data_IF_419244162652
#
_entry.id   IF_419244162652
#
_cell.length_a   1.000
_cell.length_b   1.000
_cell.length_c   1.000
_cell.angle_alpha   90.00
_cell.angle_beta   90.00
_cell.angle_gamma   90.00
#
_symmetry.space_group_name_H-M   'P 1'
#
loop_
_entity.id
_entity.type
_entity.pdbx_description
1 polymer ?
#
# COMPACT_ATOMS: atom_id res chain seq x y z
N UNK A 1 16.69 9.59 26.42
CA UNK A 1 15.41 10.10 25.61
C UNK A 1 15.72 8.63 24.77
N UNK A 2 15.21 7.81 24.50
CA UNK A 2 15.26 6.58 23.90
C UNK A 2 15.11 6.95 22.52
N UNK A 3 15.76 6.61 21.53
CA UNK A 3 14.97 7.16 19.98
C UNK A 3 14.66 5.56 19.38
N UNK A 4 13.46 5.36 20.11
CA UNK A 4 12.56 3.85 19.82
C UNK A 4 11.78 4.68 18.27
N UNK A 5 12.24 5.39 17.92
CA UNK A 5 11.02 5.83 16.27
C UNK A 5 12.59 5.24 15.55
N UNK A 6 13.55 4.64 16.03
CA UNK A 6 14.35 4.52 14.67
C UNK A 6 14.10 2.88 14.49
N UNK A 7 13.39 2.26 15.24
CA UNK A 7 13.40 0.68 15.03
C UNK A 7 11.67 0.41 14.02
N UNK A 8 11.02 1.08 14.24
CA UNK A 8 10.20 1.41 13.27
C UNK A 8 10.02 1.77 11.92
N UNK A 9 11.08 2.29 11.35
CA UNK A 9 11.47 3.08 10.20
C UNK A 9 11.90 1.62 9.21
N UNK A 10 12.63 1.22 10.38
CA UNK A 10 13.78 -0.44 9.40
C UNK A 10 12.81 -1.39 8.57
N UNK A 11 11.51 -1.31 8.81
CA UNK A 11 10.47 -1.91 8.01
C UNK A 11 10.06 -1.97 6.70
N UNK A 12 10.93 -0.19 6.39
CA UNK A 12 10.57 0.66 4.92
C UNK A 12 11.58 0.02 3.91
N UNK A 13 13.22 -0.11 4.88
CA UNK A 13 13.64 -1.24 3.96
C UNK A 13 13.37 -2.44 3.04
N UNK A 14 12.26 -3.36 3.64
CA UNK A 14 11.85 -4.27 3.20
C UNK A 14 11.39 -3.94 1.84
N UNK A 15 10.75 -2.45 1.61
CA UNK A 15 10.34 -2.27 0.16
C UNK A 15 11.39 -1.55 -0.98
N UNK A 16 12.25 -1.42 -0.26
CA UNK A 16 13.42 -0.86 -0.94
C UNK A 16 13.64 -1.64 -2.21
N UNK A 17 13.81 -0.99 -3.41
CA UNK A 17 14.09 -1.57 -4.74
C UNK A 17 12.98 -1.74 -5.69
N UNK A 18 12.72 -2.34 -7.09
CA UNK A 18 12.37 -2.78 -7.86
C UNK A 18 11.15 -4.30 -8.05
N UNK A 19 10.00 -4.02 -7.77
CA UNK A 19 9.13 -5.29 -8.03
C UNK A 19 8.23 -5.19 -8.77
N UNK A 20 8.34 -6.55 -9.29
CA UNK A 20 7.11 -6.60 -10.26
C UNK A 20 6.14 -7.56 -10.60
N UNK A 21 4.78 -7.04 -10.50
CA UNK A 21 3.77 -7.51 -9.82
C UNK A 21 2.32 -8.25 -10.62
N UNK A 22 1.83 -9.37 -9.84
CA UNK A 22 0.92 -10.33 -11.07
C UNK A 22 -0.69 -9.77 -10.12
N UNK A 23 -1.54 -8.33 -10.87
CA UNK A 23 -2.42 -8.10 -10.35
C UNK A 23 -3.59 -8.84 -10.70
N UNK A 24 -4.79 -9.29 -9.43
CA UNK A 24 -5.80 -9.30 -9.85
C UNK A 24 -6.46 -8.52 -9.49
N UNK A 25 -7.41 -7.89 -10.48
CA UNK A 25 -8.48 -6.91 -9.74
C UNK A 25 -9.87 -6.85 -10.20
N UNK A 26 -11.04 -7.64 -8.92
CA UNK A 26 -12.06 -7.44 -8.88
C UNK A 26 -12.91 -6.34 -9.00
N UNK A 27 -13.97 -5.36 -9.94
CA UNK A 27 -14.12 -4.51 -9.62
C UNK A 27 -15.79 -4.13 -8.96
N UNK A 28 -16.22 -5.40 -8.59
CA UNK A 28 -17.43 -5.62 -7.56
C UNK A 28 -17.56 -6.99 -7.47
N UNK A 29 -18.41 -7.39 -6.31
CA UNK A 29 -18.89 -8.90 -5.75
C UNK A 29 -19.67 -9.10 -7.40
N UNK A 30 -19.43 -10.53 -7.74
CA UNK A 30 -19.80 -11.03 -8.72
C UNK A 30 -19.11 -10.44 -10.31
N UNK A 31 -18.23 -9.82 -10.42
CA UNK A 31 -17.18 -9.41 -11.34
C UNK A 31 -16.55 -10.01 -11.65
N UNK A 32 -16.06 -10.20 -13.20
CA UNK A 32 -15.22 -11.16 -13.40
C UNK A 32 -13.66 -10.47 -13.28
N UNK A 33 -12.86 -11.24 -12.89
CA UNK A 33 -11.46 -10.78 -12.46
C UNK A 33 -10.97 -10.06 -13.55
N UNK A 34 -10.20 -9.32 -12.91
CA UNK A 34 -8.95 -9.12 -14.58
C UNK A 34 -7.76 -8.63 -13.86
N UNK A 35 -6.90 -9.55 -15.06
CA UNK A 35 -5.04 -9.86 -14.52
C UNK A 35 -4.65 -8.69 -15.42
N UNK A 36 -3.67 -8.17 -14.99
CA UNK A 36 -2.73 -7.33 -15.32
C UNK A 36 -0.90 -7.37 -14.67
N UNK A 37 -0.27 -6.74 -14.87
CA UNK A 37 0.72 -6.62 -14.58
C UNK A 37 1.59 -5.33 -14.09
N UNK A 38 2.29 -5.14 -13.33
CA UNK A 38 2.25 -4.14 -12.48
C UNK A 38 3.98 -3.57 -11.97
N UNK A 39 4.82 -2.55 -11.87
CA UNK A 39 5.80 -2.32 -11.49
C UNK A 39 5.65 -1.17 -10.66
N UNK A 40 6.49 -1.81 -9.14
CA UNK A 40 6.41 -0.87 -8.05
C UNK A 40 8.22 -1.08 -7.85
N UNK A 41 8.13 0.34 -7.73
CA UNK A 41 9.94 1.13 -6.90
C UNK A 41 9.86 1.74 -5.91
N UNK A 42 10.35 0.86 -4.74
CA UNK A 42 10.80 1.58 -3.13
C UNK A 42 12.10 1.98 -2.87
N UNK A 43 12.02 3.55 -2.42
CA UNK A 43 13.21 4.03 -1.86
C UNK A 43 12.88 5.13 -1.04
N UNK A 44 14.19 5.40 -0.05
CA UNK A 44 13.92 6.26 0.93
C UNK A 44 14.54 7.45 0.57
N UNK A 45 13.65 8.35 1.03
CA UNK A 45 13.89 9.58 1.11
C UNK A 45 14.38 10.64 2.50
N UNK A 46 15.31 11.10 2.96
CA UNK A 46 15.07 12.43 3.66
C UNK A 46 15.46 11.81 5.16
N UNK A 47 16.93 11.45 4.53
CA UNK A 47 17.85 10.68 5.88
C UNK A 47 17.13 9.06 5.86
N UNK A 48 16.26 8.57 5.07
CA UNK A 48 15.67 7.24 5.52
C UNK A 48 14.14 7.42 6.37
N UNK A 49 13.62 8.52 6.68
CA UNK A 49 12.42 8.74 7.81
C UNK A 49 11.52 8.39 6.52
N UNK A 50 11.69 8.80 5.55
CA UNK A 50 10.51 8.42 4.74
C UNK A 50 10.31 7.42 3.45
N UNK A 51 9.54 6.24 2.95
CA UNK A 51 9.50 5.46 1.87
C UNK A 51 8.38 6.20 0.75
N UNK A 52 8.88 6.26 -0.53
CA UNK A 52 7.93 6.67 -1.89
C UNK A 52 7.96 5.42 -2.25
N UNK A 53 7.07 5.23 -2.84
CA UNK A 53 6.43 4.29 -3.67
C UNK A 53 5.54 4.52 -5.13
N UNK A 54 6.41 3.94 -6.00
CA UNK A 54 5.85 4.58 -7.44
C UNK A 54 5.55 3.27 -7.84
N UNK A 55 4.03 3.26 -8.49
CA UNK A 55 3.41 2.35 -8.83
C UNK A 55 3.01 2.59 -10.20
N UNK A 56 3.29 1.80 -11.26
CA UNK A 56 2.68 1.92 -12.53
C UNK A 56 2.52 0.22 -13.35
N UNK A 57 0.96 0.34 -13.63
CA UNK A 57 -0.16 -0.62 -14.32
C UNK A 57 0.58 -0.96 -15.73
N UNK A 58 1.53 -1.58 -16.05
CA UNK A 58 2.27 -1.90 -17.65
C UNK A 58 0.87 -2.43 -18.51
N UNK A 59 0.21 -2.94 -18.10
CA UNK A 59 -1.48 -3.19 -19.02
C UNK A 59 -2.43 -2.12 -19.18
N UNK A 60 -2.58 -1.06 -17.88
CA UNK A 60 -3.69 0.03 -18.26
C UNK A 60 -2.86 1.46 -18.36
N UNK A 61 -2.05 1.50 -18.10
CA UNK A 61 -0.82 2.61 -17.62
C UNK A 61 -1.18 3.69 -16.71
N UNK A 62 -1.94 2.95 -15.53
CA UNK A 62 -2.60 3.49 -14.29
C UNK A 62 -1.06 3.94 -13.58
N UNK A 63 -0.73 5.36 -13.16
CA UNK A 63 0.24 5.87 -12.01
C UNK A 63 -0.10 6.13 -10.84
N UNK A 64 0.57 5.60 -9.60
CA UNK A 64 -0.01 6.17 -8.63
C UNK A 64 1.40 6.11 -7.62
N UNK A 65 1.73 7.27 -6.82
CA UNK A 65 2.70 7.33 -5.87
C UNK A 65 2.30 7.50 -4.53
N UNK A 66 3.11 7.07 -3.84
CA UNK A 66 2.93 7.28 -2.57
C UNK A 66 4.02 7.17 -1.24
N UNK A 67 3.42 8.10 -0.17
CA UNK A 67 4.92 8.44 0.81
C UNK A 67 4.47 7.93 1.89
N UNK A 68 5.37 7.27 2.69
CA UNK A 68 4.87 6.54 3.86
C UNK A 68 6.11 6.80 5.08
N UNK A 69 5.71 6.89 6.09
CA UNK A 69 6.69 7.32 7.18
C UNK A 69 5.89 7.11 8.70
N UNK A 70 6.65 6.95 9.77
CA UNK A 70 6.06 6.75 11.10
C UNK A 70 6.40 7.96 11.46
N UNK A 71 4.99 8.28 12.11
CA UNK A 71 5.25 9.18 13.04
C UNK A 71 4.51 9.02 14.42
N UNK A 72 5.75 9.25 15.79
CA UNK A 72 5.95 8.78 17.01
C UNK A 72 4.84 9.67 17.76
N UNK A 73 4.67 10.72 17.42
CA UNK A 73 3.39 11.56 18.26
C UNK A 73 2.11 10.45 18.28
N UNK A 74 1.69 9.85 17.20
CA UNK A 74 0.36 9.63 16.52
C UNK A 74 1.09 7.67 17.12
N UNK A 75 2.26 7.40 17.09
CA UNK A 75 2.71 5.85 17.51
C UNK A 75 2.11 5.25 16.33
N UNK A 76 1.82 5.44 14.88
CA UNK A 76 1.54 5.14 13.61
C UNK A 76 2.28 5.42 12.59
N UNK A 77 2.06 4.19 11.63
CA UNK A 77 2.91 4.45 10.66
C UNK A 77 1.57 5.31 9.56
N UNK A 78 2.27 6.18 8.96
CA UNK A 78 1.28 6.99 8.06
C UNK A 78 1.31 6.99 6.79
N UNK A 79 0.84 7.49 5.90
CA UNK A 79 0.75 7.49 4.62
C UNK A 79 -0.20 8.37 3.75
N UNK A 80 0.28 8.68 2.45
CA UNK A 80 -0.08 9.24 1.48
C UNK A 80 -0.06 8.70 0.17
N UNK A 81 -1.23 9.35 -0.44
CA UNK A 81 -1.30 8.30 -1.93
C UNK A 81 -1.98 9.27 -3.11
N UNK A 82 -1.42 9.35 -4.29
CA UNK A 82 -1.74 10.41 -5.45
C UNK A 82 -2.14 9.57 -6.48
N UNK A 83 -2.95 9.26 -7.38
CA UNK A 83 -3.38 8.85 -8.75
C UNK A 83 -3.45 9.41 -9.78
N UNK A 84 -3.76 9.21 -11.00
CA UNK A 84 -3.88 9.39 -12.28
C UNK A 84 -5.73 9.62 -12.08
N UNK A 85 -6.24 8.87 -11.56
CA UNK A 85 -7.54 8.57 -11.55
C UNK A 85 -8.62 9.44 -11.00
N UNK A 86 -8.23 9.92 -9.78
CA UNK A 86 -8.26 10.88 -8.34
C UNK A 86 -7.82 12.01 -8.69
N UNK A 87 -8.48 13.19 -8.19
CA UNK A 87 -7.61 14.55 -7.91
C UNK A 87 -7.64 14.86 -5.84
N UNK A 88 -7.43 13.82 -5.43
CA UNK A 88 -7.74 14.51 -4.19
C UNK A 88 -6.60 13.18 -3.58
N UNK A 89 -6.09 13.84 -2.22
CA UNK A 89 -4.67 12.97 -1.77
C UNK A 89 -5.73 12.14 -0.69
N UNK A 90 -5.04 11.18 -0.77
CA UNK A 90 -5.69 9.58 0.40
C UNK A 90 -4.98 9.86 0.99
N UNK A 91 -4.97 9.63 2.39
CA UNK A 91 -4.51 9.44 3.82
C UNK A 91 -4.73 8.23 4.65
N UNK A 92 -3.13 7.22 4.85
CA UNK A 92 -3.61 6.49 5.99
C UNK A 92 -2.76 6.66 7.14
N UNK A 93 -3.77 5.67 7.77
CA UNK A 93 -2.67 5.26 9.36
C UNK A 93 -2.82 3.97 9.29
N UNK A 94 -1.13 3.03 9.93
CA UNK A 94 -1.11 2.03 9.99
C UNK A 94 -0.47 1.33 10.68
N UNK A 95 -0.38 -0.31 10.83
CA UNK A 95 -0.16 -0.92 12.51
C UNK A 95 1.42 -2.16 11.14
N UNK A 96 2.05 -2.32 12.19
CA UNK A 96 3.02 -3.18 11.28
C UNK A 96 3.23 -4.76 12.57
N UNK A 97 2.85 -5.79 11.63
CA UNK A 97 2.73 -6.99 12.65
C UNK A 97 4.14 -8.15 12.69
N UNK A 98 4.78 -7.77 13.72
CA UNK A 98 5.98 -8.71 13.37
C UNK A 98 5.97 -10.24 13.32
N UNK A 99 5.07 -10.44 13.68
CA UNK A 99 4.68 -11.48 13.78
C UNK A 99 4.13 -12.07 12.26
N UNK A 100 3.39 -11.67 12.04
CA UNK A 100 3.02 -12.10 10.19
C UNK A 100 3.34 -11.50 9.31
N UNK A 101 4.73 -10.56 9.43
CA UNK A 101 5.57 -9.45 8.65
C UNK A 101 4.32 -9.11 8.10
N UNK A 102 3.29 -8.26 8.54
CA UNK A 102 1.98 -7.14 7.99
C UNK A 102 2.04 -6.25 7.98
N UNK A 103 2.16 -5.54 7.42
CA UNK A 103 1.47 -3.71 7.20
C UNK A 103 0.32 -3.56 7.13
N UNK A 104 -0.52 -3.25 7.82
CA UNK A 104 -2.08 -2.97 7.60
C UNK A 104 -2.35 -1.64 7.80
N UNK A 105 -2.54 -0.89 6.09
CA UNK A 105 -3.33 0.58 6.37
C UNK A 105 -4.66 0.55 6.44
N UNK A 106 -5.13 1.99 6.88
CA UNK A 106 -6.42 2.13 6.82
C UNK A 106 -6.69 3.34 6.34
N UNK A 107 -7.09 3.47 5.19
CA UNK A 107 -6.95 4.58 3.80
C UNK A 107 -8.82 5.42 4.23
N UNK A 108 -8.38 6.60 3.93
CA UNK A 108 -9.51 7.14 4.04
C UNK A 108 -9.01 8.29 2.91
N UNK A 109 -10.80 8.36 1.70
CA UNK A 109 -10.51 9.54 0.64
C UNK A 109 -11.66 10.42 0.82
N UNK A 110 -11.77 11.38 0.43
CA UNK A 110 -12.82 12.28 -0.10
C UNK A 110 -13.42 11.82 -1.23
N UNK A 111 -15.11 11.35 -1.26
CA UNK A 111 -15.53 11.53 -2.85
C UNK A 111 -15.72 12.57 -3.55
N UNK A 112 -16.32 12.43 -4.60
CA UNK A 112 -16.96 13.81 -5.42
C UNK A 112 -17.89 14.30 -5.00
N UNK A 113 -18.90 13.58 -4.23
CA UNK A 113 -19.82 14.02 -3.07
C UNK A 113 -19.87 14.41 -1.79
N UNK A 114 -18.78 14.31 -1.86
CA UNK A 114 -18.23 14.96 0.27
C UNK A 114 -18.53 13.70 0.91
N UNK A 115 -18.40 12.90 0.51
CA UNK A 115 -18.76 11.48 1.49
C UNK A 115 -17.51 10.88 1.81
N UNK A 116 -17.16 10.23 2.55
CA UNK A 116 -15.41 9.66 3.41
C UNK A 116 -15.63 8.54 3.24
N UNK A 117 -14.94 7.83 2.16
CA UNK A 117 -14.86 6.46 2.04
C UNK A 117 -13.17 5.92 2.80
N UNK A 118 -13.57 4.74 3.33
CA UNK A 118 -12.51 4.26 4.18
C UNK A 118 -12.24 2.59 3.65
N UNK A 119 -11.54 2.18 3.66
CA UNK A 119 -11.22 0.84 3.12
C UNK A 119 -9.23 0.23 3.77
N UNK A 120 -9.24 -0.93 3.71
CA UNK A 120 -7.58 -1.76 4.40
C UNK A 120 -7.16 -1.68 2.79
N UNK A 121 -5.44 -1.85 2.97
CA UNK A 121 -4.61 -2.17 2.43
C UNK A 121 -3.85 -3.44 3.49
N UNK A 122 -3.63 -4.11 2.98
CA UNK A 122 -2.74 -5.08 3.83
C UNK A 122 -1.01 -5.82 2.91
N UNK A 123 0.28 -5.21 3.13
CA UNK A 123 1.16 -5.75 2.34
C UNK A 123 1.64 -7.21 3.42
N UNK A 124 2.57 -7.93 3.38
CA UNK A 124 2.51 -9.12 3.99
C UNK A 124 4.12 -9.83 2.69
N UNK A 125 4.79 -9.61 4.00
CA UNK A 125 6.05 -10.25 3.45
C UNK A 125 6.56 -11.52 3.84
N UNK A 126 6.67 -12.40 2.11
CA UNK A 126 6.46 -14.00 2.39
C UNK A 126 7.91 -14.03 2.44
N UNK A 127 9.22 -13.36 1.79
CA UNK A 127 9.78 -13.43 1.80
C UNK A 127 10.79 -12.03 1.88
N UNK A 128 12.04 -12.17 1.66
CA UNK A 128 13.06 -10.55 1.19
C UNK A 128 12.23 -10.33 -0.21
N UNK A 129 12.11 -11.32 -1.02
CA UNK A 129 12.27 -10.92 -2.43
C UNK A 129 10.62 -11.27 -2.96
N UNK A 130 9.91 -11.74 -2.00
CA UNK A 130 8.29 -12.17 -2.28
C UNK A 130 7.66 -11.68 -1.60
N UNK A 131 6.50 -10.45 -1.50
CA UNK A 131 5.40 -10.02 -1.16
C UNK A 131 4.28 -10.11 -1.50
N UNK A 132 3.10 -9.80 -0.74
CA UNK A 132 1.54 -9.88 -1.22
C UNK A 132 1.45 -8.46 -0.90
N UNK A 133 -0.15 -8.22 -1.62
CA UNK A 133 -0.67 -6.42 -1.22
C UNK A 133 -2.04 -6.83 -1.61
N UNK A 134 -2.97 -6.48 -0.88
CA UNK A 134 -4.65 -6.71 -1.08
C UNK A 134 -4.94 -5.66 -0.76
N UNK A 135 -6.53 -5.00 -1.50
CA UNK A 135 -7.35 -3.98 -0.71
C UNK A 135 -8.57 -4.37 -0.64
N UNK A 136 -8.53 -4.25 0.68
CA UNK A 136 -10.35 -4.72 1.23
C UNK A 136 -11.06 -3.81 1.26
N UNK A 137 -12.47 -3.72 1.00
CA UNK A 137 -13.28 -2.85 0.98
C UNK A 137 -14.40 -3.13 1.36
N UNK A 138 -14.86 -2.35 2.67
CA UNK A 138 -16.22 -2.38 3.44
C UNK A 138 -17.14 -2.78 2.58
N UNK A 139 -18.09 -3.44 3.11
CA UNK A 139 -19.93 -3.67 2.29
C UNK A 139 -20.55 -3.53 3.37
N UNK A 140 -21.90 -3.08 2.82
CA UNK A 140 -23.11 -2.72 3.42
C UNK A 140 -23.14 -3.72 4.58
N UNK A 141 -23.60 -4.92 4.01
CA UNK A 141 -23.62 -6.05 5.11
C UNK A 141 -22.87 -6.28 6.15
N UNK A 142 -21.36 -5.49 6.42
CA UNK A 142 -20.84 -5.83 6.81
C UNK A 142 -19.51 -6.75 6.59
N UNK A 143 -19.96 -7.09 5.39
CA UNK A 143 -18.16 -7.78 5.03
C UNK A 143 -17.65 -6.98 4.41
N UNK A 144 -16.69 -8.07 3.98
CA UNK A 144 -15.05 -7.09 3.26
C UNK A 144 -15.48 -7.86 1.91
N UNK A 145 -15.13 -7.16 0.98
CA UNK A 145 -14.53 -7.64 -0.29
C UNK A 145 -13.12 -7.09 -0.48
N UNK A 146 -12.16 -8.20 -1.04
CA UNK A 146 -11.21 -7.97 -1.70
C UNK A 146 -10.85 -7.78 -3.26
N UNK A 147 -11.19 -6.16 -3.10
CA UNK A 147 -11.06 -5.20 -4.63
C UNK A 147 -9.72 -5.67 -5.75
N UNK A 148 -8.70 -5.78 -4.70
CA UNK A 148 -7.49 -5.95 -5.58
C UNK A 148 -6.22 -7.00 -4.52
N UNK A 149 -5.78 -7.84 -5.26
CA UNK A 149 -4.40 -8.45 -5.04
C UNK A 149 -3.53 -8.66 -5.53
N UNK A 150 -2.06 -8.03 -5.24
CA UNK A 150 -1.06 -8.47 -5.86
C UNK A 150 0.06 -9.75 -5.82
N UNK A 151 0.69 -9.95 -6.22
CA UNK A 151 1.42 -10.46 -5.52
C UNK A 151 3.54 -10.12 -6.25
N UNK A 152 3.88 -9.66 -6.16
CA UNK A 152 5.08 -9.14 -5.83
C UNK A 152 6.19 -9.87 -5.70
N UNK A 153 7.09 -9.73 -6.60
CA UNK A 153 8.50 -10.30 -6.75
C UNK A 153 9.95 -9.49 -6.81
N UNK A 154 10.65 -9.73 -6.38
CA UNK A 154 11.63 -8.26 -6.47
C UNK A 154 12.48 -8.94 -7.77
N UNK A 155 12.92 -7.46 -8.62
CA UNK A 155 13.59 -7.39 -9.33
C UNK A 155 15.11 -7.72 -9.28
N UNK A 156 15.76 -8.86 -9.36
CA UNK A 156 17.28 -8.65 -9.22
C UNK A 156 18.06 -8.34 -10.98
N UNK A 157 19.20 -7.37 -10.40
CA UNK A 157 20.37 -6.69 -10.99
C UNK A 157 21.19 -7.91 -11.77
#
# INVERSE_FOLDING_TARGET
MSNDAGNERDVFRKDVGEWEGDLTITPGPGQPPQKSKGRLVGKLISGGKWLVLDFRNLTTGFEGHGIYGYDPGLRKYVGTWVDDMRNGIMVAEGDWDATSRAMTYVWKATMPNGQTMSWREISQFVSDDEQTFRVVMPMPDGKEFEMMSVRYRRVKA
#
